data_IF_969181225376
#
_entry.id   IF_969181225376
#
_cell.length_a   1.000
_cell.length_b   1.000
_cell.length_c   1.000
_cell.angle_alpha   90.00
_cell.angle_beta   90.00
_cell.angle_gamma   90.00
#
_symmetry.space_group_name_H-M   'P 1'
#
loop_
_entity.id
_entity.type
_entity.pdbx_description
1 polymer ?
#
# COMPACT_ATOMS: atom_id res chain seq x y z
N UNK A 1 -17.99 -11.78 5.49
CA UNK A 1 -17.43 -12.85 4.29
C UNK A 1 -16.16 -11.89 3.78
N UNK A 2 -15.63 -10.74 3.83
CA UNK A 2 -14.78 -10.35 2.95
C UNK A 2 -12.94 -10.86 3.77
N UNK A 3 -13.03 -11.25 5.21
CA UNK A 3 -12.09 -12.47 5.80
C UNK A 3 -11.68 -13.27 5.13
N UNK A 4 -12.78 -14.05 4.66
CA UNK A 4 -12.70 -15.51 3.68
C UNK A 4 -12.46 -15.50 2.34
N UNK A 5 -11.83 -14.37 1.50
CA UNK A 5 -11.84 -14.14 0.35
C UNK A 5 -10.38 -13.78 0.59
N UNK A 6 -9.70 -12.59 1.33
CA UNK A 6 -7.96 -12.48 1.47
C UNK A 6 -7.33 -13.70 1.67
N UNK A 7 -8.16 -14.80 2.44
CA UNK A 7 -7.31 -16.09 2.72
C UNK A 7 -7.20 -16.91 1.32
N UNK A 8 -7.97 -16.74 0.67
CA UNK A 8 -8.12 -17.54 -0.82
C UNK A 8 -7.18 -16.83 -2.16
N UNK A 9 -7.29 -15.62 -1.35
CA UNK A 9 -5.56 -15.16 -2.72
C UNK A 9 -4.71 -15.42 -2.17
N UNK A 10 -4.30 -15.11 -1.41
CA UNK A 10 -3.31 -15.64 -0.47
C UNK A 10 -2.62 -16.74 -1.02
N UNK A 11 -3.61 -17.97 -0.75
CA UNK A 11 -3.54 -19.32 -1.15
C UNK A 11 -3.06 -19.98 -2.87
N UNK A 12 -3.66 -18.89 -3.59
CA UNK A 12 -3.45 -19.46 -4.94
C UNK A 12 -2.08 -18.75 -5.47
N UNK A 13 -1.59 -17.47 -5.03
CA UNK A 13 0.01 -17.03 -5.26
C UNK A 13 0.94 -17.98 -5.15
N UNK A 14 0.82 -19.08 -3.57
CA UNK A 14 1.42 -19.96 -3.48
C UNK A 14 1.76 -21.34 -4.88
N UNK A 15 0.48 -21.49 -5.38
CA UNK A 15 0.63 -22.50 -6.19
C UNK A 15 0.77 -22.41 -8.21
N UNK A 16 1.24 -20.96 -8.36
CA UNK A 16 1.35 -20.82 -9.55
C UNK A 16 3.04 -20.68 -9.74
N UNK A 17 4.02 -21.57 -9.14
CA UNK A 17 5.75 -21.30 -9.22
C UNK A 17 6.12 -22.71 -9.58
N UNK A 18 4.88 -23.91 -9.71
CA UNK A 18 5.48 -25.37 -9.63
C UNK A 18 5.15 -25.92 -11.38
N UNK A 19 5.16 -25.30 -12.06
CA UNK A 19 4.45 -25.65 -14.10
C UNK A 19 5.16 -24.99 -14.75
N UNK A 20 6.81 -25.30 -14.23
CA UNK A 20 7.18 -24.95 -16.12
C UNK A 20 8.81 -25.52 -16.14
N UNK A 21 8.72 -27.05 -16.71
CA UNK A 21 9.73 -27.21 -17.58
C UNK A 21 8.88 -28.76 -17.84
N UNK A 22 8.44 -28.72 -19.22
CA UNK A 22 9.56 -30.02 -19.89
C UNK A 22 8.68 -29.66 -21.66
N UNK A 23 9.73 -29.73 -22.40
CA UNK A 23 9.06 -29.56 -23.50
C UNK A 23 9.27 -30.53 -24.42
N UNK A 24 8.72 -31.27 -25.33
CA UNK A 24 8.77 -31.65 -26.71
C UNK A 24 8.16 -31.54 -28.00
N UNK A 25 8.66 -31.42 -28.76
CA UNK A 25 7.62 -31.26 -29.86
C UNK A 25 7.14 -32.35 -30.80
N UNK A 26 6.29 -32.40 -31.57
CA UNK A 26 6.27 -33.13 -32.99
C UNK A 26 4.90 -33.03 -33.82
N UNK A 27 5.27 -32.44 -34.82
CA UNK A 27 4.33 -31.91 -35.99
C UNK A 27 3.99 -32.70 -36.93
N UNK A 28 3.43 -32.72 -38.09
CA UNK A 28 1.72 -32.82 -38.55
C UNK A 28 1.53 -34.08 -39.22
N UNK A 29 -0.16 -34.03 -39.29
CA UNK A 29 -0.56 -34.07 -41.04
C UNK A 29 -2.18 -34.38 -40.93
N UNK A 30 -2.55 -33.68 -41.81
CA UNK A 30 -3.58 -33.50 -42.50
C UNK A 30 -3.57 -34.04 -43.89
N UNK A 31 -4.14 -34.37 -44.72
CA UNK A 31 -5.61 -34.39 -44.77
C UNK A 31 -6.50 -35.56 -45.20
N UNK A 32 -7.80 -35.54 -45.51
CA UNK A 32 -8.75 -36.30 -46.65
C UNK A 32 -10.28 -35.67 -46.20
N UNK A 33 -10.85 -35.46 -46.97
CA UNK A 33 -12.09 -35.44 -47.67
C UNK A 33 -12.93 -35.80 -47.83
N UNK A 34 -14.17 -36.60 -47.87
CA UNK A 34 -15.09 -37.23 -48.88
C UNK A 34 -16.63 -36.60 -48.59
N UNK A 35 -16.95 -36.26 -49.47
CA UNK A 35 -18.46 -35.95 -50.00
C UNK A 35 -18.96 -37.19 -50.09
N UNK A 36 -20.40 -36.76 -49.68
CA UNK A 36 -21.28 -37.44 -50.72
C UNK A 36 -22.56 -37.00 -49.87
N UNK A 37 -23.45 -36.14 -51.25
CA UNK A 37 -25.18 -35.95 -51.41
C UNK A 37 -25.39 -36.69 -52.09
N UNK A 38 -26.87 -37.19 -52.65
CA UNK A 38 -28.06 -36.86 -51.73
C UNK A 38 -28.79 -37.50 -51.88
N UNK A 39 -30.66 -37.84 -51.55
CA UNK A 39 -31.32 -38.14 -51.25
C UNK A 39 -32.55 -37.55 -51.18
N UNK A 40 -33.99 -36.78 -51.70
CA UNK A 40 -34.86 -36.48 -51.76
C UNK A 40 -35.94 -36.89 -50.55
N UNK A 41 -36.51 -36.06 -50.17
CA UNK A 41 -37.95 -35.48 -49.67
C UNK A 41 -39.56 -36.38 -49.48
N UNK A 42 -40.13 -36.16 -49.02
CA UNK A 42 -41.43 -35.54 -49.47
C UNK A 42 -42.04 -34.94 -48.25
N UNK A 43 -42.59 -33.82 -48.50
CA UNK A 43 -44.11 -32.75 -48.56
C UNK A 43 -44.71 -33.04 -46.80
N UNK A 44 -45.01 -32.31 -46.63
CA UNK A 44 -46.03 -31.30 -45.51
C UNK A 44 -46.40 -30.70 -44.80
N UNK A 45 -47.09 -29.58 -44.22
CA UNK A 45 -47.40 -28.72 -44.52
C UNK A 45 -47.17 -27.54 -44.03
N UNK A 46 -47.20 -25.96 -44.13
CA UNK A 46 -46.70 -24.61 -43.55
C UNK A 46 -47.88 -24.66 -42.38
N UNK A 47 -46.70 -24.30 -41.16
CA UNK A 47 -47.52 -23.77 -40.42
C UNK A 47 -47.05 -22.21 -40.07
N UNK A 48 -47.84 -21.25 -40.38
CA UNK A 48 -47.50 -19.99 -40.05
C UNK A 48 -46.76 -19.95 -38.82
N UNK A 49 -45.55 -19.36 -38.25
CA UNK A 49 -45.02 -19.09 -37.27
C UNK A 49 -44.42 -17.93 -37.77
N UNK A 50 -45.52 -16.95 -37.01
CA UNK A 50 -45.29 -15.45 -36.67
C UNK A 50 -43.73 -15.11 -35.86
N UNK A 51 -42.97 -14.82 -36.76
CA UNK A 51 -41.93 -14.25 -36.18
C UNK A 51 -41.92 -12.77 -35.22
N UNK A 52 -42.19 -13.47 -34.18
CA UNK A 52 -42.24 -12.14 -33.18
C UNK A 52 -41.01 -11.40 -33.12
N UNK A 53 -40.79 -10.49 -33.54
CA UNK A 53 -39.40 -9.80 -33.86
C UNK A 53 -39.29 -8.92 -32.23
N UNK A 54 -39.06 -9.80 -31.53
CA UNK A 54 -38.69 -8.82 -30.37
C UNK A 54 -37.49 -7.50 -30.14
N UNK A 55 -38.05 -6.50 -30.49
CA UNK A 55 -37.29 -5.18 -30.42
C UNK A 55 -36.40 -5.75 -29.58
N UNK A 56 -35.29 -5.33 -29.61
CA UNK A 56 -34.59 -5.64 -28.36
C UNK A 56 -34.39 -4.09 -27.48
N UNK A 57 -35.34 -4.77 -26.60
CA UNK A 57 -35.66 -2.95 -25.85
C UNK A 57 -33.87 -1.59 -25.71
N UNK A 58 -34.40 -0.76 -25.75
CA UNK A 58 -33.33 0.19 -25.85
C UNK A 58 -32.63 0.08 -24.45
N UNK A 59 -31.55 0.35 -24.11
CA UNK A 59 -31.32 0.28 -22.23
C UNK A 59 -31.71 1.46 -22.21
N UNK A 60 -32.44 1.40 -20.53
CA UNK A 60 -32.85 2.89 -19.57
C UNK A 60 -31.77 3.48 -19.87
N UNK A 61 -31.90 4.46 -18.74
CA UNK A 61 -30.59 5.42 -18.61
C UNK A 61 -30.45 4.81 -17.13
N UNK A 62 -30.88 4.31 -16.29
CA UNK A 62 -29.97 3.59 -15.21
C UNK A 62 -29.21 2.52 -15.83
N UNK A 63 -29.30 2.00 -16.70
CA UNK A 63 -28.15 0.90 -16.98
C UNK A 63 -27.08 1.66 -18.06
N UNK A 64 -27.42 2.68 -18.33
CA UNK A 64 -26.20 3.20 -19.08
C UNK A 64 -25.38 3.64 -18.31
N UNK A 65 -26.22 4.91 -17.14
CA UNK A 65 -25.52 5.11 -16.18
C UNK A 65 -24.53 3.96 -15.11
N UNK A 66 -24.99 2.93 -15.36
CA UNK A 66 -24.20 1.99 -14.30
C UNK A 66 -23.12 1.35 -15.34
N UNK A 67 -23.48 0.99 -16.81
CA UNK A 67 -22.54 0.37 -17.37
C UNK A 67 -21.29 1.72 -17.66
N UNK A 68 -21.17 2.89 -17.61
CA UNK A 68 -20.36 4.02 -17.77
C UNK A 68 -19.52 4.21 -16.76
N UNK A 69 -20.36 3.38 -15.21
CA UNK A 69 -19.57 2.87 -13.96
C UNK A 69 -18.87 1.94 -14.27
N UNK A 70 -19.20 1.22 -14.25
CA UNK A 70 -18.58 -0.66 -14.46
C UNK A 70 -17.37 -0.26 -15.77
N UNK A 71 -17.19 0.65 -16.77
CA UNK A 71 -16.27 1.31 -17.67
C UNK A 71 -15.14 1.48 -16.55
N UNK A 72 -15.36 2.67 -16.13
CA UNK A 72 -14.49 3.04 -14.84
C UNK A 72 -14.00 2.54 -14.11
N UNK A 73 -14.59 1.61 -13.79
CA UNK A 73 -14.11 0.63 -12.57
C UNK A 73 -13.03 0.02 -12.58
N UNK A 74 -13.73 -0.91 -13.96
CA UNK A 74 -12.52 -1.66 -14.60
C UNK A 74 -11.07 -0.95 -15.13
N UNK A 75 -11.39 0.36 -15.37
CA UNK A 75 -10.01 1.10 -15.57
C UNK A 75 -9.30 1.50 -14.51
N UNK A 76 -9.71 1.62 -13.39
CA UNK A 76 -9.40 1.79 -12.16
C UNK A 76 -8.57 0.62 -11.45
N UNK A 77 -9.17 -0.98 -11.42
CA UNK A 77 -8.96 -2.07 -10.65
C UNK A 77 -7.43 -2.32 -11.99
N UNK A 78 -7.60 -1.82 -13.49
CA UNK A 78 -6.30 -2.19 -14.13
C UNK A 78 -5.44 -1.79 -13.85
N UNK A 79 -5.17 -0.36 -13.01
CA UNK A 79 -4.12 0.57 -12.59
C UNK A 79 -3.41 0.54 -11.47
N UNK A 80 -4.22 -0.74 -10.17
CA UNK A 80 -4.51 -0.97 -9.38
C UNK A 80 -3.26 -2.32 -9.01
N UNK A 81 -2.20 -2.21 -9.67
CA UNK A 81 -1.01 -3.54 -9.96
C UNK A 81 0.61 -2.78 -9.21
N UNK A 82 0.88 -3.97 -9.17
CA UNK A 82 2.39 -3.68 -8.41
C UNK A 82 3.20 -3.69 -9.68
N UNK A 83 3.36 -4.15 -10.72
CA UNK A 83 3.79 -4.14 -11.63
C UNK A 83 3.96 -2.95 -12.81
N UNK A 84 4.58 -2.10 -13.22
CA UNK A 84 4.78 -1.39 -13.95
C UNK A 84 5.14 -2.34 -15.51
N UNK A 85 4.05 -1.44 -16.45
CA UNK A 85 4.65 -1.47 -18.00
C UNK A 85 5.04 -1.11 -18.89
N UNK A 86 5.16 -0.37 -20.36
CA UNK A 86 4.96 0.33 -21.11
C UNK A 86 3.61 1.12 -21.66
N UNK A 87 2.57 0.55 -21.37
CA UNK A 87 1.18 1.08 -20.95
C UNK A 87 0.78 1.34 -19.78
N UNK A 88 0.94 1.59 -18.54
CA UNK A 88 0.94 2.32 -17.47
C UNK A 88 0.67 3.97 -17.17
N UNK A 89 1.37 4.36 -18.33
CA UNK A 89 1.26 5.88 -18.16
C UNK A 89 -0.05 5.81 -18.89
N UNK A 90 -0.20 5.55 -20.08
CA UNK A 90 -1.96 5.45 -20.79
C UNK A 90 -2.49 5.18 -20.56
N UNK A 91 -2.20 4.13 -19.40
CA UNK A 91 -3.98 3.40 -18.40
C UNK A 91 -4.11 4.76 -17.37
N UNK A 92 -3.33 5.12 -16.80
CA UNK A 92 -3.48 5.97 -15.85
C UNK A 92 -4.05 7.04 -16.25
N UNK A 93 -3.38 7.86 -17.57
CA UNK A 93 -4.02 8.70 -18.25
C UNK A 93 -5.62 8.53 -18.58
N UNK A 94 -5.89 7.48 -19.53
CA UNK A 94 -7.45 7.48 -19.66
C UNK A 94 -8.11 6.95 -18.59
N UNK A 95 -7.88 6.34 -17.32
CA UNK A 95 -8.98 6.03 -16.53
C UNK A 95 -9.09 7.48 -15.75
N UNK A 96 -8.29 8.51 -15.40
CA UNK A 96 -8.27 9.47 -14.98
C UNK A 96 -9.37 10.28 -15.87
N UNK A 97 -9.32 10.57 -17.13
CA UNK A 97 -10.12 11.12 -18.17
C UNK A 97 -11.62 10.49 -18.45
N UNK A 98 -11.54 8.78 -18.22
CA UNK A 98 -12.67 8.38 -18.23
C UNK A 98 -13.56 8.70 -17.04
N UNK A 99 -12.97 8.63 -15.63
CA UNK A 99 -13.50 9.26 -14.56
C UNK A 99 -13.83 11.05 -15.16
N UNK A 100 -12.99 11.92 -15.41
CA UNK A 100 -13.79 13.17 -15.50
C UNK A 100 -15.13 13.06 -16.13
N UNK A 101 -14.91 12.10 -17.10
CA UNK A 101 -16.10 12.63 -18.21
C UNK A 101 -17.51 11.65 -17.14
N UNK A 102 -17.32 11.04 -16.18
CA UNK A 102 -18.69 11.03 -15.53
C UNK A 102 -19.45 11.84 -14.81
N UNK A 103 -20.54 11.85 -14.81
CA UNK A 103 -21.56 12.93 -14.03
C UNK A 103 -21.56 12.53 -12.31
N UNK A 104 -21.42 13.38 -11.75
CA UNK A 104 -21.62 13.00 -10.06
C UNK A 104 -22.50 11.47 -9.84
N UNK A 105 -23.72 11.41 -10.26
CA UNK A 105 -24.38 10.30 -10.10
C UNK A 105 -23.88 9.33 -10.91
N UNK A 106 -23.07 8.81 -11.97
CA UNK A 106 -22.20 8.03 -12.20
C UNK A 106 -21.27 7.49 -11.47
N UNK A 107 -20.31 8.83 -11.05
CA UNK A 107 -19.33 8.30 -10.00
C UNK A 107 -19.49 7.64 -8.81
N UNK A 108 -21.04 7.87 -8.40
CA UNK A 108 -21.43 6.89 -7.11
C UNK A 108 -21.71 5.94 -7.19
N UNK A 109 -21.98 5.31 -8.45
CA UNK A 109 -21.76 3.73 -8.72
C UNK A 109 -21.07 3.10 -9.12
N UNK A 110 -19.52 4.07 -9.15
CA UNK A 110 -18.33 2.98 -9.54
C UNK A 110 -18.15 2.39 -8.10
N UNK A 111 -17.79 1.00 -8.61
CA UNK A 111 -17.72 -0.19 -7.67
C UNK A 111 -16.85 -1.39 -8.28
N UNK A 112 -15.84 -1.76 -8.02
CA UNK A 112 -15.17 -2.55 -8.63
C UNK A 112 -14.38 -3.65 -7.32
N UNK A 113 -13.51 -4.30 -7.89
CA UNK A 113 -12.21 -4.70 -6.69
C UNK A 113 -11.76 -3.92 -6.00
N UNK A 114 -10.95 -2.72 -6.48
CA UNK A 114 -10.52 -1.69 -5.57
C UNK A 114 -10.99 -0.04 -6.14
N UNK A 115 -11.89 0.12 -7.22
CA UNK A 115 -12.42 0.94 -7.48
C UNK A 115 -13.46 1.19 -6.44
N UNK A 116 -13.69 2.84 -6.48
CA UNK A 116 -14.89 3.33 -5.19
C UNK A 116 -15.41 4.46 -5.58
N UNK A 117 -16.30 5.19 -5.45
CA UNK A 117 -16.62 6.21 -5.44
C UNK A 117 -15.67 7.37 -5.41
N UNK A 118 -14.93 6.99 -4.77
CA UNK A 118 -13.89 8.26 -3.36
C UNK A 118 -12.58 8.04 -4.54
N UNK A 119 -12.24 7.09 -5.54
CA UNK A 119 -10.97 7.09 -5.75
C UNK A 119 -9.93 7.95 -6.06
N UNK A 120 -10.59 8.83 -6.95
CA UNK A 120 -10.14 10.00 -7.27
C UNK A 120 -10.81 11.54 -6.72
N UNK A 121 -12.04 11.03 -6.15
CA UNK A 121 -12.47 12.37 -5.48
C UNK A 121 -12.36 12.38 -3.77
N UNK A 122 -11.42 11.84 -3.40
CA UNK A 122 -10.95 12.20 -2.45
C UNK A 122 -10.12 13.40 -1.98
N UNK A 123 -10.18 14.35 -1.14
CA UNK A 123 -9.87 15.18 -0.72
C UNK A 123 -8.34 14.59 0.05
N UNK A 124 -7.47 14.68 -0.12
CA UNK A 124 -5.73 14.01 0.46
C UNK A 124 -5.10 15.19 0.67
N UNK A 125 -5.25 16.79 0.55
CA UNK A 125 -4.57 17.45 0.33
C UNK A 125 -3.82 18.32 -0.97
N UNK A 126 -2.81 19.35 -1.13
CA UNK A 126 -2.56 19.91 -2.52
C UNK A 126 -0.76 18.95 -2.67
N UNK A 127 -1.58 18.43 -3.73
CA UNK A 127 -0.51 17.80 -4.51
C UNK A 127 0.38 19.08 -4.76
N UNK A 128 0.57 20.20 -5.54
CA UNK A 128 1.38 20.94 -5.94
C UNK A 128 2.07 21.34 -4.47
N UNK A 129 1.98 21.13 -3.48
CA UNK A 129 2.97 21.40 -2.06
C UNK A 129 3.83 20.21 -2.25
N UNK A 130 4.28 19.39 -3.04
CA UNK A 130 5.15 18.12 -3.02
C UNK A 130 6.12 18.57 -3.99
N UNK A 131 7.39 17.89 -4.12
CA UNK A 131 8.30 17.49 -5.01
C UNK A 131 8.96 16.24 -5.04
N UNK A 132 8.17 15.67 -6.71
CA UNK A 132 8.68 13.81 -6.77
C UNK A 132 9.88 13.81 -7.09
N UNK A 133 11.00 14.57 -6.67
CA UNK A 133 12.47 14.45 -6.00
C UNK A 133 13.16 13.55 -7.80
N UNK A 134 12.46 13.92 -8.66
CA UNK A 134 13.22 12.92 -9.47
C UNK A 134 13.63 13.53 -10.45
N UNK A 135 14.54 14.77 -10.60
CA UNK A 135 14.88 15.74 -11.63
C UNK A 135 16.53 15.09 -11.80
N UNK A 136 16.92 15.35 -12.96
CA UNK A 136 18.34 14.89 -13.60
C UNK A 136 18.71 16.71 -13.20
N UNK A 137 20.53 15.99 -13.68
CA UNK A 137 21.78 16.50 -13.91
C UNK A 137 21.99 17.34 -12.32
N UNK A 138 22.04 15.88 -11.15
CA UNK A 138 21.82 16.44 -9.92
C UNK A 138 23.62 15.85 -9.33
N UNK A 139 24.75 15.64 -10.29
CA UNK A 139 25.86 15.49 -9.61
C UNK A 139 26.53 14.31 -9.49
N UNK A 140 27.54 13.92 -8.91
CA UNK A 140 27.91 12.63 -8.45
C UNK A 140 27.63 11.81 -7.33
N UNK A 141 26.91 12.36 -6.58
CA UNK A 141 26.53 12.13 -5.32
C UNK A 141 25.11 11.90 -4.27
N UNK A 142 24.58 10.82 -4.88
CA UNK A 142 22.76 11.07 -4.87
C UNK A 142 22.25 9.48 -3.54
N UNK A 143 21.32 10.69 -2.47
CA UNK A 143 20.56 10.06 -1.58
C UNK A 143 19.42 9.67 -2.19
N UNK A 144 19.13 8.46 -2.06
CA UNK A 144 17.86 7.90 -2.71
C UNK A 144 17.39 7.37 -1.47
N UNK A 145 16.16 8.10 -1.00
CA UNK A 145 15.47 8.10 -0.17
C UNK A 145 13.90 6.96 -0.88
N UNK A 146 13.83 6.03 -0.33
CA UNK A 146 12.89 4.99 -0.84
C UNK A 146 11.81 4.97 0.06
N UNK A 147 10.47 4.83 0.10
CA UNK A 147 9.45 4.88 1.05
C UNK A 147 8.58 3.92 0.32
N UNK A 148 7.54 3.03 0.76
CA UNK A 148 6.75 2.43 0.23
C UNK A 148 5.97 3.53 -0.59
N UNK A 149 5.32 4.42 -0.08
CA UNK A 149 4.87 5.85 -0.68
C UNK A 149 3.20 6.05 -0.48
N UNK A 150 2.80 7.18 -0.37
CA UNK A 150 1.12 7.70 0.06
C UNK A 150 0.33 8.40 -0.76
N UNK A 151 -0.47 7.82 -1.69
CA UNK A 151 -1.59 8.84 -1.82
C UNK A 151 -2.10 9.82 -1.45
N UNK A 152 -1.81 10.03 0.17
CA UNK A 152 -2.65 10.75 0.64
C UNK A 152 -1.53 12.49 0.49
N UNK A 153 -1.90 13.67 -0.17
CA UNK A 153 -0.99 14.71 -0.21
C UNK A 153 -0.61 15.06 0.78
N UNK A 154 -1.62 15.64 1.52
CA UNK A 154 -1.21 16.40 2.94
C UNK A 154 0.27 15.29 3.98
N UNK A 155 -0.41 13.68 3.83
CA UNK A 155 0.26 12.96 4.73
C UNK A 155 1.86 12.49 4.07
N UNK A 156 2.21 12.99 2.51
CA UNK A 156 3.28 12.74 1.77
C UNK A 156 4.37 13.85 1.91
N UNK A 157 3.69 14.92 1.92
CA UNK A 157 3.48 16.44 2.35
C UNK A 157 4.50 16.67 3.67
N UNK A 158 3.83 15.92 4.66
CA UNK A 158 4.29 15.99 6.05
C UNK A 158 5.51 15.28 6.33
N UNK A 159 5.02 14.06 6.11
CA UNK A 159 5.82 12.90 6.76
C UNK A 159 7.17 12.31 5.22
N UNK A 160 6.80 12.01 4.30
CA UNK A 160 7.83 11.97 2.86
C UNK A 160 8.70 13.05 3.35
N UNK A 161 8.42 13.88 2.30
CA UNK A 161 9.15 15.21 2.05
C UNK A 161 9.53 16.09 3.26
N UNK A 162 8.79 15.73 4.66
CA UNK A 162 9.76 16.25 6.05
C UNK A 162 10.89 15.29 6.06
N UNK A 163 10.76 14.16 5.62
CA UNK A 163 12.01 13.42 5.71
C UNK A 163 12.99 14.05 4.97
N UNK A 164 12.91 13.82 3.76
CA UNK A 164 13.65 14.02 2.50
C UNK A 164 13.90 15.76 2.90
N UNK A 165 13.30 16.52 3.27
CA UNK A 165 13.81 17.87 3.71
C UNK A 165 15.24 17.55 4.76
N UNK A 166 14.82 17.41 5.69
CA UNK A 166 15.88 17.09 7.00
C UNK A 166 17.22 16.35 6.08
N UNK A 167 17.04 15.00 5.49
CA UNK A 167 18.31 14.61 4.82
C UNK A 167 18.81 15.57 4.05
N UNK A 168 18.32 16.02 3.45
CA UNK A 168 18.77 17.29 2.04
C UNK A 168 19.71 18.59 2.91
N UNK A 169 18.97 18.95 3.68
CA UNK A 169 19.37 19.90 5.12
C UNK A 169 21.13 19.38 5.81
N UNK A 170 20.74 18.43 5.88
CA UNK A 170 21.96 17.07 6.74
C UNK A 170 23.08 16.81 5.73
N UNK A 171 22.51 16.92 4.60
CA UNK A 171 23.60 16.00 3.53
C UNK A 171 23.74 17.27 2.28
N UNK A 172 24.10 18.40 2.41
CA UNK A 172 23.80 19.66 1.39
C UNK A 172 24.53 19.45 0.44
N UNK A 173 26.13 18.57 -0.08
CA UNK A 173 26.71 18.02 -1.08
C UNK A 173 26.68 17.16 -1.42
N UNK A 174 25.03 16.30 -1.23
CA UNK A 174 24.61 15.29 -1.70
C UNK A 174 22.92 15.95 -2.28
N UNK A 175 22.54 14.76 -3.61
CA UNK A 175 21.23 14.94 -4.09
C UNK A 175 20.96 14.25 -3.58
N UNK A 176 19.22 14.87 -2.76
CA UNK A 176 18.46 14.05 -2.07
C UNK A 176 17.53 13.54 -3.38
N UNK A 177 17.13 12.38 -3.65
CA UNK A 177 15.60 11.95 -4.57
C UNK A 177 15.13 11.08 -4.04
N UNK A 178 13.70 10.82 -4.94
CA UNK A 178 12.97 9.79 -4.35
C UNK A 178 12.55 8.76 -4.94
N UNK A 179 12.47 7.18 -4.27
CA UNK A 179 11.76 6.05 -4.75
C UNK A 179 10.63 5.39 -3.82
N UNK A 180 9.51 4.89 -4.40
CA UNK A 180 8.34 4.49 -3.90
C UNK A 180 8.55 2.80 -4.47
N UNK A 181 8.25 2.17 -3.63
CA UNK A 181 8.26 0.53 -3.90
C UNK A 181 6.61 0.06 -4.21
N UNK A 182 5.98 0.96 -3.52
CA UNK A 182 4.38 0.12 -3.78
C UNK A 182 3.97 0.96 -5.26
N UNK A 183 3.93 0.32 -6.51
CA UNK A 183 3.67 0.81 -7.78
C UNK A 183 1.93 0.97 -7.71
N UNK A 184 1.26 0.15 -6.85
CA UNK A 184 -0.37 1.06 -6.78
C UNK A 184 -0.23 2.49 -6.53
N UNK A 185 0.54 2.84 -5.37
CA UNK A 185 0.75 4.17 -5.01
C UNK A 185 1.11 5.40 -6.05
N UNK A 186 1.60 4.78 -7.03
CA UNK A 186 2.54 5.62 -7.84
C UNK A 186 1.50 5.74 -9.01
N UNK A 187 0.68 4.41 -9.68
CA UNK A 187 0.02 4.92 -10.53
C UNK A 187 -1.06 5.52 -10.17
N UNK A 188 -1.83 5.37 -8.55
CA UNK A 188 -2.99 5.98 -8.13
C UNK A 188 -2.14 8.08 -8.45
N UNK A 189 -1.47 7.98 -7.42
CA UNK A 189 -0.92 9.56 -7.63
C UNK A 189 -0.79 10.30 -9.36
N UNK A 190 0.36 9.24 -10.09
CA UNK A 190 0.14 9.70 -11.69
C UNK A 190 -1.55 9.70 -12.50
N UNK A 191 -2.07 9.44 -11.74
CA UNK A 191 -3.79 8.82 -12.37
C UNK A 191 -4.25 10.00 -12.00
N UNK A 192 -4.77 10.69 -10.70
CA UNK A 192 -4.81 11.68 -10.09
C UNK A 192 -4.28 13.16 -10.09
N UNK A 193 -2.84 12.76 -9.94
CA UNK A 193 -2.50 14.38 -9.94
C UNK A 193 -1.13 14.84 -10.82
N UNK A 194 -1.25 13.56 -12.10
CA UNK A 194 -0.37 13.90 -12.83
C UNK A 194 0.79 13.94 -12.67
N UNK A 195 1.44 13.35 -11.45
CA UNK A 195 2.82 13.31 -10.67
C UNK A 195 3.50 12.36 -11.07
N UNK A 196 4.45 12.23 -11.48
CA UNK A 196 5.08 11.01 -11.91
C UNK A 196 6.66 11.07 -10.43
N UNK A 197 5.73 9.74 -9.81
CA UNK A 197 6.96 9.34 -9.12
C UNK A 197 7.87 8.34 -9.34
N UNK A 198 9.50 8.53 -9.45
CA UNK A 198 10.03 7.44 -9.97
C UNK A 198 9.51 5.99 -8.88
N UNK A 199 9.78 4.70 -9.41
CA UNK A 199 9.87 2.97 -8.31
C UNK A 199 11.08 3.15 -8.36
N UNK A 200 11.58 1.82 -7.97
CA UNK A 200 13.11 1.68 -7.49
C UNK A 200 13.16 1.43 -8.79
N UNK A 201 13.78 0.35 -9.93
CA UNK A 201 13.94 0.50 -11.02
C UNK A 201 14.43 1.96 -11.34
N UNK A 202 13.16 2.92 -11.74
CA UNK A 202 13.13 3.63 -12.58
C UNK A 202 14.19 4.73 -12.15
N UNK A 203 14.60 4.85 -10.61
CA UNK A 203 15.29 5.50 -9.80
C UNK A 203 16.66 5.34 -9.89
N UNK A 204 16.92 3.88 -9.80
CA UNK A 204 18.01 3.37 -10.64
C UNK A 204 19.26 3.53 -11.77
N UNK A 205 17.92 3.25 -12.99
CA UNK A 205 18.36 3.51 -14.01
C UNK A 205 18.12 4.97 -14.40
N UNK A 206 17.57 5.73 -13.83
CA UNK A 206 17.70 7.56 -13.56
C UNK A 206 19.09 7.99 -13.20
N UNK A 207 19.56 6.53 -11.82
CA UNK A 207 20.75 7.56 -11.66
C UNK A 207 21.99 7.11 -11.86
N UNK A 208 22.13 6.21 -13.26
CA UNK A 208 22.73 5.76 -13.53
C UNK A 208 23.30 6.96 -15.20
N UNK A 209 22.01 7.38 -15.30
CA UNK A 209 21.61 7.95 -16.33
C UNK A 209 22.27 9.19 -15.97
N UNK A 210 22.23 9.72 -15.08
CA UNK A 210 23.09 11.28 -14.37
C UNK A 210 24.11 11.10 -13.88
N UNK A 211 24.90 9.84 -14.35
CA UNK A 211 26.22 9.54 -13.84
C UNK A 211 26.13 9.78 -12.60
N UNK A 212 25.64 9.41 -11.74
CA UNK A 212 26.07 9.13 -10.41
C UNK A 212 27.21 7.92 -9.92
N UNK A 213 28.04 8.22 -8.84
CA UNK A 213 29.31 7.13 -8.90
C UNK A 213 28.71 7.12 -7.39
N UNK A 214 28.28 7.59 -6.35
CA UNK A 214 27.87 7.66 -4.81
C UNK A 214 26.74 7.42 -4.94
N UNK A 215 26.40 6.32 -4.64
CA UNK A 215 24.66 5.89 -3.69
C UNK A 215 24.73 5.83 -2.39
N UNK A 216 23.84 6.33 -1.94
CA UNK A 216 23.62 5.68 -0.56
C UNK A 216 21.76 5.40 -0.91
N UNK A 217 21.18 4.77 -0.18
CA UNK A 217 20.10 4.25 -0.17
C UNK A 217 19.42 4.64 1.25
N UNK A 218 18.78 5.28 1.59
CA UNK A 218 18.26 5.69 2.85
C UNK A 218 16.64 5.16 2.81
N UNK A 219 16.28 3.68 3.20
CA UNK A 219 14.86 3.21 3.43
C UNK A 219 14.31 4.24 4.11
N UNK A 220 13.07 4.39 4.27
CA UNK A 220 11.98 5.08 5.21
C UNK A 220 10.91 3.81 5.94
N UNK A 221 11.45 2.37 5.41
CA UNK A 221 10.42 1.48 5.89
C UNK A 221 10.81 1.28 7.64
N UNK A 222 10.45 0.76 8.25
CA UNK A 222 10.06 0.56 9.82
C UNK A 222 10.90 -0.23 10.19
N UNK A 223 10.82 -1.28 9.71
CA UNK A 223 12.55 -2.66 9.75
C UNK A 223 12.64 -3.24 8.32
N UNK A 224 13.55 -4.26 8.93
CA UNK A 224 13.51 -5.24 7.85
C UNK A 224 12.92 -6.71 6.94
N UNK A 225 11.28 -5.49 6.81
CA UNK A 225 10.12 -6.58 6.19
C UNK A 225 10.67 -7.03 5.03
N UNK A 226 9.84 -7.04 4.13
CA UNK A 226 9.68 -8.18 2.76
C UNK A 226 9.81 -6.83 1.86
N UNK A 227 9.72 -5.68 2.12
CA UNK A 227 10.00 -4.07 0.99
C UNK A 227 11.18 -3.80 1.07
N UNK A 228 11.60 -4.17 2.49
CA UNK A 228 13.54 -4.22 2.11
C UNK A 228 14.46 -4.89 1.85
N UNK A 229 14.09 -6.03 2.33
CA UNK A 229 14.58 -7.11 1.41
C UNK A 229 14.37 -7.20 -0.44
N UNK A 230 13.32 -6.69 -0.49
CA UNK A 230 13.02 -6.47 -2.40
C UNK A 230 14.03 -5.17 -2.73
N UNK A 231 13.58 -3.91 -1.70
CA UNK A 231 14.79 -2.99 -1.99
C UNK A 231 16.39 -3.22 -2.29
N UNK A 232 16.44 -4.35 -1.69
CA UNK A 232 18.09 -4.91 -1.61
C UNK A 232 18.27 -5.68 -2.66
N UNK A 233 17.47 -6.36 -2.82
CA UNK A 233 17.47 -7.12 -4.09
C UNK A 233 17.64 -6.64 -5.69
N UNK A 234 16.43 -5.81 -5.70
CA UNK A 234 16.57 -4.68 -6.97
C UNK A 234 17.88 -3.77 -7.12
N UNK A 235 18.60 -2.97 -5.85
CA UNK A 235 19.98 -2.50 -5.79
C UNK A 235 20.97 -3.68 -5.90
N UNK A 236 20.64 -5.01 -5.38
CA UNK A 236 22.18 -5.75 -6.26
C UNK A 236 22.09 -6.22 -7.52
N UNK A 237 21.31 -5.64 -8.44
CA UNK A 237 21.55 -5.93 -9.92
C UNK A 237 22.18 -4.58 -10.44
N UNK A 238 22.54 -3.43 -9.62
CA UNK A 238 22.88 -2.27 -10.03
C UNK A 238 24.22 -1.52 -9.44
N UNK A 239 24.73 -2.20 -8.31
CA UNK A 239 25.86 -2.28 -7.32
C UNK A 239 27.12 -1.99 -8.57
N UNK A 240 27.12 -2.67 -9.39
CA UNK A 240 28.61 -2.44 -10.53
C UNK A 240 28.39 -1.27 -11.60
N UNK A 241 27.29 -0.54 -10.82
CA UNK A 241 26.85 0.59 -12.35
C UNK A 241 27.73 1.72 -11.23
N UNK A 242 28.18 1.98 -10.12
CA UNK A 242 28.29 3.25 -9.05
C UNK A 242 29.71 2.57 -8.53
N UNK A 243 30.56 3.60 -8.16
CA UNK A 243 31.96 3.41 -7.76
C UNK A 243 31.72 3.06 -6.17
N UNK A 244 30.74 3.62 -5.07
CA UNK A 244 30.53 3.24 -4.27
C UNK A 244 28.48 3.11 -3.87
N UNK A 245 28.43 1.56 -3.47
CA UNK A 245 26.78 1.85 -2.60
C UNK A 245 27.04 1.76 -1.66
N UNK A 246 26.43 2.57 -0.73
CA UNK A 246 25.70 2.33 0.75
C UNK A 246 24.41 2.04 0.67
N UNK A 247 23.81 1.19 1.68
CA UNK A 247 22.22 1.05 2.50
C UNK A 247 22.31 1.22 4.02
N UNK A 248 21.47 2.39 4.50
CA UNK A 248 20.87 2.64 5.62
C UNK A 248 20.24 1.52 6.15
N UNK A 249 20.24 1.52 7.26
CA UNK A 249 19.62 0.99 8.11
C UNK A 249 17.30 1.28 8.17
N UNK A 250 17.37 0.61 8.14
CA UNK A 250 15.47 1.16 8.73
C UNK A 250 15.13 1.78 10.06
N UNK A 251 14.05 2.00 10.13
CA UNK A 251 14.20 3.13 11.39
C UNK A 251 14.54 2.56 12.64
N UNK A 252 13.58 0.98 13.14
CA UNK A 252 13.83 0.49 14.22
C UNK A 252 15.43 -0.64 13.89
N UNK A 253 15.84 -0.34 12.85
CA UNK A 253 17.49 -1.25 12.74
C UNK A 253 16.96 -2.54 12.49
N UNK A 254 18.57 -3.51 12.89
CA UNK A 254 18.23 -5.00 12.54
C UNK A 254 17.13 -5.93 13.34
N UNK A 255 16.82 -6.56 12.94
CA UNK A 255 15.65 -8.02 13.69
C UNK A 255 16.43 -8.43 14.81
N UNK A 256 15.85 -8.90 15.65
CA UNK A 256 16.68 -9.94 16.94
C UNK A 256 16.00 -11.07 16.50
N UNK A 257 16.43 -12.17 17.10
CA UNK A 257 16.36 -13.23 17.08
C UNK A 257 14.79 -13.94 18.16
N UNK A 258 14.43 -12.85 18.71
CA UNK A 258 13.35 -12.83 19.35
C UNK A 258 12.70 -11.41 20.05
N UNK A 259 11.90 -11.40 20.63
CA UNK A 259 11.48 -10.22 21.69
C UNK A 259 12.38 -10.11 22.61
N UNK A 260 13.12 -10.58 23.21
CA UNK A 260 14.14 -10.10 24.05
C UNK A 260 15.29 -9.17 23.47
N UNK A 261 15.60 -9.76 21.95
CA UNK A 261 16.64 -8.90 21.69
C UNK A 261 16.51 -7.40 21.16
N UNK A 262 16.69 -6.46 21.68
CA UNK A 262 16.64 -5.30 21.44
C UNK A 262 17.87 -4.24 21.00
N UNK A 263 17.89 -3.04 20.03
CA UNK A 263 18.44 -2.53 19.42
C UNK A 263 18.45 -1.26 20.22
N UNK A 264 19.43 -0.08 19.95
CA UNK A 264 19.54 1.35 20.32
C UNK A 264 18.62 1.89 19.72
N UNK A 265 18.16 2.19 17.96
CA UNK A 265 17.64 2.24 17.45
C UNK A 265 15.87 1.62 17.78
N UNK A 266 15.40 0.71 18.57
CA UNK A 266 14.06 0.53 19.11
C UNK A 266 13.77 1.75 20.08
N UNK A 267 15.07 2.10 21.17
CA UNK A 267 14.79 2.74 22.28
C UNK A 267 14.82 4.18 22.16
N UNK A 268 15.55 4.76 20.73
CA UNK A 268 15.57 6.14 20.38
C UNK A 268 13.91 6.32 20.42
N UNK A 269 13.66 5.25 19.26
CA UNK A 269 12.23 5.80 18.57
C UNK A 269 11.16 5.54 19.82
N UNK A 270 11.28 4.18 20.40
CA UNK A 270 10.26 4.56 21.57
C UNK A 270 9.66 5.35 22.37
N UNK A 271 11.10 6.13 22.95
CA UNK A 271 11.39 7.44 23.61
C UNK A 271 10.65 8.62 22.73
N UNK A 272 11.02 8.97 21.57
CA UNK A 272 10.70 9.60 20.34
C UNK A 272 9.64 9.80 20.37
N UNK A 273 8.76 8.42 19.85
CA UNK A 273 7.17 8.34 19.98
C UNK A 273 6.37 8.62 21.17
N UNK A 274 6.87 7.78 21.89
CA UNK A 274 6.05 8.30 23.39
C UNK A 274 5.98 9.94 23.65
N UNK A 275 7.22 10.61 23.58
CA UNK A 275 7.36 11.53 24.33
C UNK A 275 6.86 12.69 23.17
N UNK A 276 6.17 12.71 21.49
CA UNK A 276 5.44 13.37 20.70
C UNK A 276 4.18 12.64 21.10
N UNK A 277 3.71 11.81 21.66
CA UNK A 277 2.28 11.50 22.17
C UNK A 277 1.63 12.24 23.45
N UNK A 278 2.77 11.82 24.07
CA UNK A 278 2.33 12.80 25.29
C UNK A 278 2.18 14.82 25.60
N UNK A 279 3.20 14.76 24.46
CA UNK A 279 3.35 16.65 24.56
C UNK A 279 1.70 16.88 23.32
N UNK A 280 1.02 16.03 22.19
CA UNK A 280 0.35 16.33 21.57
C UNK A 280 -0.73 15.93 22.47
N UNK A 281 -0.85 15.00 23.24
CA UNK A 281 -2.02 14.70 24.43
C UNK A 281 -2.33 16.13 25.88
N UNK A 282 -1.50 16.96 25.66
CA UNK A 282 -1.16 18.01 26.66
C UNK A 282 -0.89 17.10 28.05
N UNK A 283 -0.58 16.33 28.44
CA UNK A 283 0.27 15.63 29.41
C UNK A 283 1.31 16.47 29.64
N UNK A 284 1.97 15.93 30.72
CA UNK A 284 3.31 16.44 31.70
C UNK A 284 4.39 15.76 31.31
N UNK A 285 3.85 14.33 31.27
CA UNK A 285 4.90 13.16 31.16
C UNK A 285 3.86 11.66 31.46
N UNK A 286 4.43 10.81 30.86
CA UNK A 286 3.74 9.33 30.71
C UNK A 286 3.47 8.80 31.93
N UNK A 287 3.83 9.10 33.18
CA UNK A 287 3.79 8.87 34.33
C UNK A 287 2.38 9.60 34.57
N UNK A 288 2.35 11.26 34.52
CA UNK A 288 1.01 11.62 34.61
C UNK A 288 0.24 11.40 33.80
N UNK A 289 -0.21 10.58 32.11
CA UNK A 289 -1.18 9.99 31.49
C UNK A 289 -1.74 8.93 32.34
N UNK A 290 -0.68 8.29 32.64
CA UNK A 290 -0.67 6.76 33.51
C UNK A 290 -1.67 7.35 34.81
N UNK A 291 -0.74 8.07 35.37
CA UNK A 291 -1.74 8.50 36.99
C UNK A 291 -3.44 8.78 36.54
N UNK A 292 -3.27 9.45 35.26
CA UNK A 292 -5.08 9.93 35.08
C UNK A 292 -6.11 8.92 34.45
N UNK A 293 -5.12 7.27 34.34
CA UNK A 293 -5.87 6.40 33.43
C UNK A 293 -5.88 6.19 31.96
N UNK A 294 -5.19 6.73 31.59
CA UNK A 294 -5.07 6.60 29.98
C UNK A 294 -3.37 6.18 29.48
N UNK A 295 -3.86 4.75 28.50
CA UNK A 295 -3.08 4.28 27.69
C UNK A 295 -2.65 5.19 26.48
N UNK A 296 -1.22 4.83 26.26
CA UNK A 296 -1.15 5.19 24.42
C UNK A 296 -1.38 4.12 23.91
N UNK A 297 -1.68 3.57 22.70
CA UNK A 297 -1.25 2.63 21.71
C UNK A 297 -1.20 2.90 20.21
N UNK A 298 0.01 2.19 20.16
CA UNK A 298 0.98 2.22 19.06
C UNK A 298 0.29 1.61 18.20
N UNK A 299 -0.45 1.56 16.93
CA UNK A 299 -0.94 0.88 15.97
C UNK A 299 0.11 0.72 14.41
N UNK A 300 1.14 -0.17 14.19
CA UNK A 300 1.75 -0.61 13.46
C UNK A 300 0.65 -0.94 12.39
N UNK A 301 1.37 -1.16 10.89
CA UNK A 301 0.60 -2.26 9.73
C UNK A 301 0.79 -3.83 10.23
N UNK A 302 1.72 -4.26 10.71
CA UNK A 302 1.98 -5.85 10.95
C UNK A 302 2.44 -6.55 9.83
N UNK A 303 2.93 -7.87 9.60
CA UNK A 303 3.36 -8.66 8.42
C UNK A 303 3.42 -9.80 8.92
N UNK A 304 3.09 -10.92 8.05
CA UNK A 304 3.68 -12.27 8.41
C UNK A 304 4.96 -12.73 7.80
N UNK A 305 5.75 -11.52 7.46
CA UNK A 305 7.24 -11.43 7.42
C UNK A 305 8.03 -11.82 9.06
N UNK A 306 9.01 -12.79 8.63
CA UNK A 306 10.01 -12.88 9.96
C UNK A 306 10.00 -11.59 10.42
N UNK A 307 10.21 -10.90 10.32
CA UNK A 307 10.69 -9.23 11.08
C UNK A 307 9.22 -8.82 11.96
N UNK A 308 8.09 -9.52 11.89
CA UNK A 308 7.57 -9.11 13.43
C UNK A 308 7.36 -9.64 14.13
N UNK A 309 8.58 -10.21 14.63
CA UNK A 309 9.21 -9.69 16.05
C UNK A 309 9.23 -8.37 16.41
N UNK A 310 9.49 -7.62 15.23
CA UNK A 310 9.76 -6.25 15.61
C UNK A 310 8.99 -5.43 16.70
N UNK A 311 7.49 -6.23 16.49
CA UNK A 311 6.80 -5.17 17.05
C UNK A 311 6.31 -5.57 18.47
N UNK A 312 6.91 -7.05 19.01
CA UNK A 312 6.62 -7.73 20.39
C UNK A 312 8.11 -7.32 20.89
N UNK A 313 9.60 -6.98 20.22
CA UNK A 313 10.58 -6.27 20.69
C UNK A 313 10.47 -4.37 21.24
N UNK A 314 9.22 -4.17 20.42
CA UNK A 314 8.87 -2.47 20.73
C UNK A 314 8.39 -2.54 21.64
N UNK A 315 7.33 -3.40 21.89
CA UNK A 315 6.52 -3.62 23.22
C UNK A 315 7.16 -3.80 24.41
N UNK A 316 8.69 -4.70 24.11
CA UNK A 316 9.75 -4.90 25.34
C UNK A 316 10.21 -3.83 25.88
N UNK A 317 11.06 -2.99 24.70
CA UNK A 317 11.16 -1.97 24.94
C UNK A 317 10.55 -0.88 25.54
N UNK A 318 8.94 -0.26 25.39
CA UNK A 318 8.69 0.15 25.63
C UNK A 318 8.47 -0.20 27.55
N UNK A 319 8.52 -1.61 27.87
CA UNK A 319 7.96 -1.80 29.22
C UNK A 319 9.49 -2.08 30.15
N UNK A 320 10.98 -2.01 29.32
CA UNK A 320 12.17 -1.53 29.32
C UNK A 320 12.09 -0.24 30.23
N UNK A 321 12.04 1.07 29.48
CA UNK A 321 11.69 1.91 29.98
C UNK A 321 10.32 2.83 30.90
N UNK A 322 10.00 1.38 31.20
CA UNK A 322 9.13 1.90 32.44
C UNK A 322 7.55 2.33 31.93
N UNK A 323 7.34 2.66 30.52
CA UNK A 323 6.17 2.44 30.39
C UNK A 323 5.13 2.07 30.26
N UNK A 324 4.69 1.87 31.69
CA UNK A 324 3.26 0.83 31.16
C UNK A 324 2.40 0.94 31.26
N UNK A 325 2.03 2.01 30.51
CA UNK A 325 0.82 2.12 29.97
C UNK A 325 0.75 2.66 28.26
N UNK A 326 2.02 2.10 27.86
CA UNK A 326 2.10 2.08 26.75
C UNK A 326 2.06 0.89 25.85
N UNK A 327 1.65 0.26 24.94
CA UNK A 327 0.88 -0.87 24.03
C UNK A 327 1.19 -0.63 22.29
N UNK A 328 1.90 -2.00 21.75
CA UNK A 328 1.72 -1.98 20.52
C UNK A 328 1.08 -2.62 20.08
N UNK A 329 0.64 -2.49 19.44
CA UNK A 329 -0.36 -3.04 18.62
C UNK A 329 -0.11 -3.74 16.91
N UNK A 330 -1.33 -3.68 15.55
CA UNK A 330 -0.80 -4.08 14.42
C UNK A 330 -2.32 -4.07 13.64
N UNK A 331 -2.39 -3.86 12.73
CA UNK A 331 -3.83 -3.66 12.11
C UNK A 331 -3.95 -4.88 11.27
N UNK A 332 -3.26 -5.51 10.89
CA UNK A 332 -3.15 -7.04 10.60
C UNK A 332 -3.21 -8.82 11.50
N UNK A 333 -2.78 -7.80 12.78
CA UNK A 333 -2.82 -9.08 13.89
C UNK A 333 -1.53 -9.89 13.59
N UNK A 334 -0.11 -9.29 13.43
CA UNK A 334 0.76 -10.14 12.92
C UNK A 334 1.78 -9.38 13.60
N UNK A 335 2.56 -9.93 14.79
CA UNK A 335 2.21 -11.24 15.64
C UNK A 335 0.77 -11.16 16.47
N UNK A 336 0.28 -12.31 16.44
CA UNK A 336 -1.55 -12.34 17.10
C UNK A 336 -1.08 -11.44 18.76
N UNK A 337 -0.40 -11.96 19.38
CA UNK A 337 -0.34 -10.81 20.26
C UNK A 337 -0.90 -9.07 20.11
N UNK A 338 -0.99 -8.65 18.84
CA UNK A 338 -0.37 -7.32 18.29
C UNK A 338 -1.66 -6.97 17.95
N UNK A 339 -2.91 -7.98 17.77
CA UNK A 339 -4.32 -7.41 17.20
C UNK A 339 -4.86 -7.00 18.22
N UNK A 340 -6.00 -6.13 17.53
CA UNK A 340 -6.93 -4.95 18.15
C UNK A 340 -7.70 -5.81 19.26
N UNK A 341 -8.46 -7.06 19.50
CA UNK A 341 -8.96 -7.37 20.62
C UNK A 341 -7.63 -8.28 21.40
N UNK A 342 -6.87 -7.98 21.46
CA UNK A 342 -5.50 -8.95 22.41
C UNK A 342 -5.18 -7.38 22.91
N UNK A 343 -4.93 -6.12 21.95
CA UNK A 343 -4.48 -4.85 22.87
C UNK A 343 -5.65 -4.31 23.76
N UNK A 344 -6.63 -4.58 23.41
CA UNK A 344 -8.24 -3.96 24.37
C UNK A 344 -8.33 -4.88 25.34
N UNK A 345 -7.76 -6.27 24.99
CA UNK A 345 -7.87 -6.72 26.36
C UNK A 345 -6.55 -6.98 27.22
N UNK A 346 -5.80 -6.26 26.75
CA UNK A 346 -4.43 -5.72 27.34
C UNK A 346 -4.59 -4.37 28.40
N UNK A 347 -4.87 -3.55 27.88
CA UNK A 347 -5.36 -2.12 28.35
C UNK A 347 -6.46 -2.49 29.52
N UNK A 348 -7.49 -3.38 28.81
CA UNK A 348 -8.24 -3.39 30.24
C UNK A 348 -7.90 -4.33 31.29
N UNK A 349 -7.24 -4.81 31.19
CA UNK A 349 -6.68 -5.89 32.45
C UNK A 349 -5.41 -5.06 32.97
N UNK A 350 -4.56 -3.94 32.31
CA UNK A 350 -4.34 -3.25 33.41
C UNK A 350 -5.09 -1.59 34.05
N UNK A 351 -5.72 -1.92 33.58
CA UNK A 351 -7.62 -1.21 34.46
C UNK A 351 -7.20 0.45 34.16
N UNK A 352 -6.91 0.77 32.41
CA UNK A 352 -6.98 2.05 31.92
C UNK A 352 -8.27 2.24 31.38
N UNK A 353 -9.26 3.40 31.46
CA UNK A 353 -9.66 4.22 30.69
C UNK A 353 -10.05 4.76 29.57
N UNK A 354 -8.87 5.55 29.40
CA UNK A 354 -8.50 6.66 28.61
C UNK A 354 -7.74 6.06 27.21
N UNK A 355 -7.59 5.74 26.52
CA UNK A 355 -7.14 5.39 25.58
C UNK A 355 -6.79 6.18 23.65
N UNK A 356 -5.75 6.53 24.06
CA UNK A 356 -4.92 7.45 22.49
C UNK A 356 -4.40 6.64 21.79
N UNK A 357 -4.45 6.34 20.39
CA UNK A 357 -4.58 5.62 19.55
C UNK A 357 -3.95 6.76 18.60
N UNK A 358 -2.68 5.88 18.37
CA UNK A 358 -1.36 6.52 17.69
C UNK A 358 -0.89 5.70 16.53
N UNK A 359 -0.32 6.18 15.37
CA UNK A 359 0.58 5.30 14.41
C UNK A 359 1.83 4.92 14.49
N UNK A 360 1.84 3.71 14.41
CA UNK A 360 3.64 3.31 14.34
C UNK A 360 4.14 3.00 13.09
N UNK A 361 4.09 4.11 12.18
CA UNK A 361 4.08 4.10 10.86
C UNK A 361 4.56 5.10 10.38
N UNK A 362 5.48 5.20 9.74
CA UNK A 362 6.44 6.41 9.32
C UNK A 362 5.52 7.65 8.46
N UNK A 363 4.34 6.71 7.79
CA UNK A 363 3.46 7.74 6.66
C UNK A 363 1.89 7.39 7.90
N UNK A 364 0.94 8.63 7.67
CA UNK A 364 0.18 8.54 8.11
C UNK A 364 -0.96 8.49 6.65
N UNK A 365 -1.07 7.22 5.93
CA UNK A 365 -1.68 6.96 5.30
C UNK A 365 -3.06 6.10 5.40
N UNK A 366 -3.53 5.13 4.43
CA UNK A 366 -5.07 4.79 4.56
C UNK A 366 -5.13 4.28 6.02
N UNK A 367 -3.89 2.98 6.35
CA UNK A 367 -4.46 2.48 7.56
C UNK A 367 -4.82 3.40 8.81
N UNK A 368 -3.91 4.56 8.64
CA UNK A 368 -3.91 5.67 9.92
C UNK A 368 -5.46 6.36 9.63
N UNK A 369 -5.78 6.62 8.69
CA UNK A 369 -6.98 7.25 8.29
C UNK A 369 -8.21 6.49 8.19
N UNK A 370 -8.14 5.18 8.22
CA UNK A 370 -9.66 4.46 7.79
C UNK A 370 -9.44 3.54 9.21
N UNK A 371 -8.81 2.55 9.16
CA UNK A 371 -7.98 1.44 9.96
C UNK A 371 -7.87 1.74 11.51
N UNK A 372 -7.33 3.02 11.86
CA UNK A 372 -6.96 3.65 12.88
C UNK A 372 -8.35 4.41 13.53
N UNK A 373 -8.60 5.16 12.55
CA UNK A 373 -9.35 6.74 12.78
C UNK A 373 -10.56 6.58 12.52
N UNK A 374 -11.48 5.58 11.67
CA UNK A 374 -12.47 5.68 10.38
C UNK A 374 -13.45 5.55 11.93
N UNK A 375 -14.40 5.32 10.95
CA UNK A 375 -16.24 5.42 11.32
C UNK A 375 -16.85 4.11 11.21
N UNK A 376 -15.90 2.77 10.45
CA UNK A 376 -16.41 1.87 10.36
C UNK A 376 -16.32 0.77 11.90
N UNK A 377 -16.55 -0.40 11.77
CA UNK A 377 -17.31 -1.16 12.85
C UNK A 377 -15.67 -1.74 13.29
N UNK A 378 -15.17 -1.99 12.42
CA UNK A 378 -13.99 -2.87 12.55
C UNK A 378 -12.37 -1.60 12.35
N UNK A 379 -12.63 -0.60 12.67
CA UNK A 379 -11.78 0.77 12.84
C UNK A 379 -11.50 0.59 14.69
N UNK A 380 -10.16 0.66 14.28
CA UNK A 380 -9.48 0.50 15.65
C UNK A 380 -10.43 1.38 17.19
N UNK A 381 -10.87 2.87 16.51
CA UNK A 381 -11.48 3.87 17.14
C UNK A 381 -12.95 3.00 17.60
N UNK A 382 -13.22 2.48 16.47
CA UNK A 382 -15.01 2.07 16.79
C UNK A 382 -15.07 0.74 17.75
N UNK A 383 -14.37 0.28 17.84
CA UNK A 383 -13.48 -1.31 18.65
C UNK A 383 -13.08 -1.09 19.77
N UNK A 384 -12.37 0.00 20.39
CA UNK A 384 -11.72 0.71 21.59
C UNK A 384 -13.18 1.48 22.24
N UNK A 385 -13.58 2.21 21.29
CA UNK A 385 -15.00 2.97 22.12
C UNK A 385 -16.31 1.83 22.14
N UNK A 386 -16.46 0.47 21.44
CA UNK A 386 -17.67 -0.37 22.01
C UNK A 386 -16.63 -1.19 22.93
N UNK A 387 -15.34 -1.09 23.28
CA UNK A 387 -15.21 -1.61 24.66
C UNK A 387 -15.33 -1.17 25.75
N UNK A 388 -16.11 0.21 26.11
CA UNK A 388 -16.31 0.94 26.83
C UNK A 388 -14.50 2.05 27.03
N UNK A 389 -14.12 2.37 25.88
CA UNK A 389 -12.81 3.65 26.42
C UNK A 389 -13.44 4.39 25.70
N UNK A 390 -12.53 5.69 26.35
CA UNK A 390 -12.77 7.20 25.95
C UNK A 390 -11.78 7.72 25.34
#
# INVERSE_FOLDING_TARGET
>A
MKKTLALLLAAVMLLSVLAACSSKAETPAEPEQTTEEPAQTPDAPAEETTEETTAAEEPSQEELDQAAADEVAAMIDAIYVQTRTNETDAQCEAAKAAWDALTDAQKALVEGDEASPDYFGLDTGDASKDDPRNQDDIGENELLVVSFGTSFNDSRVADIKGIEDALQEANPDWSVRRAFTAQIIINHIQARDGEKIDNMTQALDRAVANGVKNLVVQPTHLMHGAEYDEMCEALEQYKDKFESVAIAEPMLGEVGSDATVINADKEAVAKAITAAAVADSGFESVDAAKEAGTAFVFMGHGTAHVAKVTYSQMQAQMQQLGYENVFIGTVEGEPEETSAEAVIEAVKAAGYTNVILRPLMVVAGDHANNDMAGSEDDSWKTMFEAAGFT
#
